data_IF_511746281152
#
_entry.id   IF_511746281152
#
_cell.length_a   1.000
_cell.length_b   1.000
_cell.length_c   1.000
_cell.angle_alpha   90.00
_cell.angle_beta   90.00
_cell.angle_gamma   90.00
#
_symmetry.space_group_name_H-M   'P 1'
#
loop_
_entity.id
_entity.type
_entity.pdbx_description
1 polymer ?
#
# COMPACT_ATOMS: atom_id res chain seq x y z
N UNK A 1 -8.27 47.82 0.66
CA UNK A 1 -7.66 46.89 1.64
C UNK A 1 -7.21 45.27 0.82
N UNK A 2 -6.16 45.14 0.83
CA UNK A 2 -5.74 44.27 0.25
C UNK A 2 -6.01 42.67 1.26
N UNK A 3 -6.88 41.82 0.31
CA UNK A 3 -7.47 40.53 0.78
C UNK A 3 -6.13 39.86 1.30
N UNK A 4 -5.39 39.77 2.57
CA UNK A 4 -4.53 38.72 3.10
C UNK A 4 -5.04 37.50 2.72
N UNK A 5 -4.78 36.57 1.71
CA UNK A 5 -5.09 34.97 1.70
C UNK A 5 -4.17 34.42 2.50
N UNK A 6 -4.80 34.15 3.68
CA UNK A 6 -4.09 34.08 4.48
C UNK A 6 -4.22 32.49 4.29
N UNK A 7 -3.25 32.08 3.89
CA UNK A 7 -2.94 30.37 3.52
C UNK A 7 -3.58 29.59 4.42
N UNK A 8 -4.57 29.03 3.80
CA UNK A 8 -5.55 27.52 4.46
C UNK A 8 -5.14 27.01 5.13
N UNK A 9 -4.84 26.57 6.72
CA UNK A 9 -4.14 25.70 7.61
C UNK A 9 -4.38 24.13 7.17
N UNK A 10 -3.47 23.82 5.84
CA UNK A 10 -3.52 21.63 5.11
C UNK A 10 -3.99 21.34 6.90
N UNK A 11 -5.10 21.19 6.92
CA UNK A 11 -5.25 20.10 7.90
C UNK A 11 -4.21 18.63 8.21
N UNK A 12 -3.50 19.01 9.56
CA UNK A 12 -2.53 17.32 9.15
C UNK A 12 -3.13 16.26 9.00
N UNK A 13 -2.77 15.40 8.18
CA UNK A 13 -3.15 14.18 8.50
C UNK A 13 -2.99 13.11 10.36
N UNK A 14 -4.17 13.25 10.46
CA UNK A 14 -3.17 12.27 11.76
C UNK A 14 -2.30 11.12 11.39
N UNK A 15 -1.38 11.59 12.23
CA UNK A 15 -0.19 10.55 12.27
C UNK A 15 -0.34 9.01 12.53
N UNK A 16 -1.31 9.01 12.88
CA UNK A 16 -1.75 7.34 13.40
C UNK A 16 -2.32 6.58 11.76
N UNK A 17 -3.34 7.55 11.15
CA UNK A 17 -3.80 7.11 9.60
C UNK A 17 -2.35 6.91 8.78
N UNK A 18 -1.55 7.82 8.63
CA UNK A 18 -0.32 7.43 8.15
C UNK A 18 -0.02 6.65 8.28
N UNK A 19 0.93 6.14 9.81
CA UNK A 19 1.24 4.90 10.21
C UNK A 19 0.69 3.56 9.72
N UNK A 20 -0.97 3.93 9.75
CA UNK A 20 -1.54 2.58 9.73
C UNK A 20 -1.31 1.88 8.22
N UNK A 21 -1.11 3.17 7.65
CA UNK A 21 -1.15 2.74 5.68
C UNK A 21 -0.16 2.09 5.83
N UNK A 22 1.06 2.89 6.06
CA UNK A 22 2.55 2.80 5.86
C UNK A 22 2.56 1.01 6.31
N UNK A 23 2.01 0.60 7.22
CA UNK A 23 2.18 -0.73 7.89
C UNK A 23 1.67 -1.66 6.91
N UNK A 24 -0.07 -1.03 6.77
CA UNK A 24 -0.54 -2.18 5.77
C UNK A 24 0.26 -2.45 4.31
N UNK A 25 0.96 -1.46 3.83
CA UNK A 25 1.59 -1.64 2.58
C UNK A 25 2.53 -2.24 2.92
N UNK A 26 3.63 -2.04 4.06
CA UNK A 26 4.82 -3.41 4.68
C UNK A 26 4.66 -4.24 4.47
N UNK A 27 3.17 -4.91 5.41
CA UNK A 27 2.84 -6.44 5.62
C UNK A 27 2.16 -6.88 3.98
N UNK A 28 1.64 -6.15 3.51
CA UNK A 28 1.57 -6.58 1.67
C UNK A 28 2.28 -6.86 0.92
N UNK A 29 3.58 -5.90 1.12
CA UNK A 29 4.71 -6.03 0.21
C UNK A 29 5.26 -7.51 0.94
N UNK A 30 6.15 -7.54 2.10
CA UNK A 30 6.38 -8.34 2.15
C UNK A 30 6.05 -9.86 1.99
N UNK A 31 4.29 -9.96 2.43
CA UNK A 31 2.94 -11.03 2.32
C UNK A 31 3.52 -11.81 0.75
N UNK A 32 3.44 -10.52 -0.05
CA UNK A 32 4.17 -10.67 -1.82
C UNK A 32 5.47 -11.63 -2.06
N UNK A 33 6.17 -10.76 -1.57
CA UNK A 33 7.63 -11.14 -2.07
C UNK A 33 7.73 -12.80 -1.41
N UNK A 34 7.09 -13.18 -0.46
CA UNK A 34 7.08 -14.26 0.29
C UNK A 34 5.93 -15.39 -0.66
N UNK A 35 5.40 -15.22 -0.87
CA UNK A 35 4.32 -15.64 -1.96
C UNK A 35 4.62 -15.71 -2.94
N UNK A 36 5.75 -14.78 -3.76
CA UNK A 36 6.50 -15.30 -4.87
C UNK A 36 7.57 -16.22 -4.67
N UNK A 37 8.54 -16.10 -3.69
CA UNK A 37 9.11 -16.88 -2.93
C UNK A 37 9.30 -18.23 -3.27
N UNK A 38 7.84 -18.66 -2.81
CA UNK A 38 6.99 -19.99 -2.32
C UNK A 38 6.63 -20.61 -3.69
N UNK A 39 6.09 -19.70 -4.88
CA UNK A 39 5.71 -20.06 -6.16
C UNK A 39 6.92 -20.35 -7.06
N UNK A 40 8.02 -19.87 -7.03
CA UNK A 40 10.14 -20.08 -7.40
C UNK A 40 10.43 -21.18 -6.67
N UNK A 41 9.94 -21.17 -5.68
CA UNK A 41 10.32 -23.04 -4.94
C UNK A 41 9.91 -23.86 -5.07
N UNK A 42 8.51 -23.42 -4.84
CA UNK A 42 7.49 -25.05 -4.84
C UNK A 42 7.53 -25.83 -6.73
N UNK A 43 7.77 -27.25 -6.00
CA UNK A 43 7.59 -27.94 -7.52
C UNK A 43 5.78 -28.63 -7.30
N UNK A 44 4.96 -28.28 -6.79
CA UNK A 44 4.15 -28.39 -6.60
C UNK A 44 3.01 -27.98 -8.04
N UNK A 45 2.00 -28.56 -8.34
CA UNK A 45 1.21 -28.68 -9.79
C UNK A 45 0.44 -27.13 -9.98
N UNK A 46 0.80 -26.40 -9.33
CA UNK A 46 0.10 -24.69 -9.68
C UNK A 46 0.98 -24.03 -9.17
N UNK A 47 2.43 -23.68 -9.22
CA UNK A 47 3.48 -22.70 -8.96
C UNK A 47 2.77 -21.28 -9.17
N UNK A 48 2.30 -20.90 -10.49
CA UNK A 48 2.34 -20.10 -11.09
C UNK A 48 0.84 -19.09 -10.35
N UNK A 49 0.26 -19.74 -9.47
CA UNK A 49 -0.78 -19.39 -9.02
C UNK A 49 -0.08 -18.57 -7.35
N UNK A 50 0.84 -18.94 -6.84
CA UNK A 50 1.45 -18.48 -5.94
C UNK A 50 2.21 -17.13 -6.28
N UNK A 51 3.04 -16.87 -7.70
CA UNK A 51 3.58 -15.75 -8.60
C UNK A 51 2.77 -14.33 -8.40
N UNK A 52 1.31 -15.32 -9.04
CA UNK A 52 0.02 -13.95 -9.37
C UNK A 52 -0.01 -13.56 -8.22
N UNK A 53 -0.44 -14.16 -7.40
CA UNK A 53 -1.08 -14.24 -6.14
C UNK A 53 -0.33 -12.55 -5.08
N UNK A 54 1.28 -12.89 -5.49
CA UNK A 54 2.00 -12.92 -5.03
C UNK A 54 2.35 -11.26 -5.32
N UNK A 55 2.41 -11.23 -6.96
CA UNK A 55 2.49 -9.62 -7.56
C UNK A 55 0.98 -8.79 -7.31
N UNK A 56 -0.25 -9.37 -7.13
CA UNK A 56 -1.30 -8.87 -6.61
C UNK A 56 -1.29 -8.20 -5.27
N UNK A 57 -0.22 -8.68 -4.19
CA UNK A 57 -0.35 -8.60 -3.54
C UNK A 57 0.80 -7.28 -2.95
N UNK A 58 1.51 -7.62 -3.67
CA UNK A 58 3.11 -6.62 -4.26
C UNK A 58 2.26 -4.70 -4.43
N UNK A 59 1.15 -5.15 -5.24
CA UNK A 59 0.90 -4.02 -6.80
C UNK A 59 -0.36 -3.83 -5.48
N UNK A 60 -1.27 -4.52 -4.52
CA UNK A 60 -2.14 -3.57 -3.76
C UNK A 60 -1.28 -3.11 -2.72
N UNK A 61 -0.04 -2.89 -1.86
CA UNK A 61 0.49 -2.20 -1.09
C UNK A 61 0.68 -0.98 -1.19
N UNK A 62 0.98 -0.80 -3.00
CA UNK A 62 1.00 0.69 -3.55
C UNK A 62 -0.27 1.46 -3.69
N UNK A 63 -1.22 0.47 -3.92
CA UNK A 63 -2.70 1.40 -4.92
C UNK A 63 -3.82 1.36 -3.53
N UNK A 64 -3.80 0.66 -2.28
CA UNK A 64 -4.62 -0.01 -1.22
C UNK A 64 -3.93 2.05 -0.44
N UNK A 65 -3.08 2.18 0.41
CA UNK A 65 -2.87 3.16 1.00
C UNK A 65 -3.04 4.98 0.35
N UNK A 66 -3.10 4.95 -1.13
CA UNK A 66 -3.92 6.21 -1.88
C UNK A 66 -5.04 6.24 -1.60
N UNK A 67 -5.81 5.20 -1.48
CA UNK A 67 -7.80 5.39 -1.41
C UNK A 67 -8.02 6.35 -0.71
N UNK A 68 -7.14 6.36 1.03
CA UNK A 68 -7.73 7.06 1.25
C UNK A 68 -7.30 8.75 1.09
N UNK A 69 -6.09 9.24 0.32
CA UNK A 69 -5.28 10.61 0.38
C UNK A 69 -6.32 11.48 -0.77
N UNK A 70 -7.28 10.58 -1.29
CA UNK A 70 -8.39 11.05 -1.68
C UNK A 70 -9.50 12.02 -1.10
N UNK A 71 -9.65 11.87 -0.16
CA UNK A 71 -11.29 12.35 0.46
C UNK A 71 -10.79 13.39 0.92
N UNK A 72 -9.72 14.42 0.90
CA UNK A 72 -9.47 15.50 1.38
C UNK A 72 -10.03 16.85 -0.03
#
# INVERSE_FOLDING_TARGET
MSEFQVAKRVKQEPTVAVAARVLLSFVLFLGGLVLVGVGTSDGGAVPWLWVVLGILAVALAFGLPMRGASER
#
